data_IF_465913245888
#
_entry.id   IF_465913245888
#
_cell.length_a   1.000
_cell.length_b   1.000
_cell.length_c   1.000
_cell.angle_alpha   90.00
_cell.angle_beta   90.00
_cell.angle_gamma   90.00
#
_symmetry.space_group_name_H-M   'P 1'
#
loop_
_entity.id
_entity.type
_entity.pdbx_description
1 polymer ?
#
# COMPACT_ATOMS: atom_id res chain seq x y z
N UNK A 1 16.78 -9.33 16.72
CA UNK A 1 17.79 -8.88 15.71
C UNK A 1 19.07 -9.61 14.71
N UNK A 2 18.30 -10.64 14.21
CA UNK A 2 19.80 -12.05 14.59
C UNK A 2 20.37 -11.84 13.87
N UNK A 3 19.71 -11.63 12.00
CA UNK A 3 20.77 -11.54 10.98
C UNK A 3 19.99 -10.60 10.18
N UNK A 4 20.65 -9.75 8.94
CA UNK A 4 20.95 -8.66 8.39
C UNK A 4 21.41 -7.51 9.11
N UNK A 5 20.47 -6.29 8.98
CA UNK A 5 21.25 -5.10 9.42
C UNK A 5 21.41 -4.81 10.67
N UNK A 6 21.05 -5.57 11.80
CA UNK A 6 21.23 -5.70 13.03
C UNK A 6 20.57 -4.37 13.53
N UNK A 7 19.81 -3.63 12.74
CA UNK A 7 18.69 -2.27 12.97
C UNK A 7 17.59 -2.86 12.47
N UNK A 8 16.57 -1.53 13.72
CA UNK A 8 15.14 -1.69 13.43
C UNK A 8 14.85 -0.79 12.43
N UNK A 9 15.01 -1.71 11.08
CA UNK A 9 14.68 -0.53 9.92
C UNK A 9 13.15 0.10 9.82
N UNK A 10 12.43 -0.33 10.90
CA UNK A 10 10.65 -0.03 10.64
C UNK A 10 10.74 1.30 11.80
N UNK A 11 11.26 0.88 12.63
CA UNK A 11 11.19 1.94 13.97
C UNK A 11 11.85 3.19 13.54
N UNK A 12 13.33 2.89 12.73
CA UNK A 12 14.09 3.62 12.20
C UNK A 12 13.47 5.14 10.98
N UNK A 13 12.60 3.83 10.47
CA UNK A 13 12.01 4.60 8.94
C UNK A 13 10.69 5.50 9.89
N UNK A 14 9.69 4.45 10.56
CA UNK A 14 8.62 5.60 11.42
C UNK A 14 9.16 6.47 12.18
N UNK A 15 9.92 6.89 12.56
CA UNK A 15 10.66 7.54 13.09
C UNK A 15 10.84 8.71 12.29
N UNK A 16 11.33 9.07 11.48
CA UNK A 16 12.34 9.64 10.58
C UNK A 16 11.27 10.55 9.68
N UNK A 17 10.00 9.41 9.31
CA UNK A 17 9.06 10.30 8.85
C UNK A 17 8.02 10.61 9.59
N UNK A 18 7.44 10.71 10.57
CA UNK A 18 6.87 11.47 11.43
C UNK A 18 7.62 12.44 11.89
N UNK A 19 8.56 12.67 12.08
CA UNK A 19 9.71 13.71 12.29
C UNK A 19 9.54 15.06 10.96
N UNK A 20 9.37 14.22 9.92
CA UNK A 20 8.99 15.71 8.83
C UNK A 20 7.14 15.51 8.59
N UNK A 21 6.72 15.04 9.95
CA UNK A 21 4.70 15.72 9.90
C UNK A 21 4.22 14.99 9.04
N UNK A 22 4.95 13.54 8.44
CA UNK A 22 3.82 12.79 7.35
C UNK A 22 3.26 11.62 8.46
N UNK A 23 2.48 10.74 7.55
CA UNK A 23 1.78 10.15 8.37
C UNK A 23 2.86 8.37 7.98
N UNK A 24 2.69 7.61 8.72
CA UNK A 24 3.42 6.34 8.68
C UNK A 24 2.75 5.25 8.06
N UNK A 25 2.54 4.63 7.24
CA UNK A 25 1.55 3.39 7.45
C UNK A 25 2.66 2.01 7.29
N UNK A 26 2.13 0.80 7.29
CA UNK A 26 2.91 -0.48 7.23
C UNK A 26 2.58 -1.21 6.74
N UNK A 27 3.26 -2.35 5.49
CA UNK A 27 2.49 -3.46 4.96
C UNK A 27 2.96 -4.46 5.49
N UNK A 28 1.79 -5.57 5.75
CA UNK A 28 2.05 -6.81 5.84
C UNK A 28 1.78 -8.11 4.98
N UNK A 29 2.35 -9.02 4.61
CA UNK A 29 2.26 -10.05 3.98
C UNK A 29 1.63 -11.19 4.77
N UNK A 30 0.50 -11.49 4.72
CA UNK A 30 0.12 -12.53 5.43
C UNK A 30 0.26 -13.73 5.27
N UNK A 31 0.71 -14.31 4.08
CA UNK A 31 1.57 -15.28 4.30
C UNK A 31 2.93 -15.45 3.52
N UNK A 32 3.67 -16.44 3.71
CA UNK A 32 4.84 -16.52 3.69
C UNK A 32 5.58 -17.70 3.00
N UNK A 33 6.04 -17.47 1.99
CA UNK A 33 6.19 -18.64 0.83
C UNK A 33 6.96 -19.86 1.02
N UNK A 34 7.76 -20.18 2.25
CA UNK A 34 8.44 -21.37 2.59
C UNK A 34 8.29 -21.23 3.83
N UNK A 35 7.24 -20.83 4.63
CA UNK A 35 7.01 -20.92 6.11
C UNK A 35 6.49 -22.50 6.31
N UNK A 36 7.07 -23.53 6.84
CA UNK A 36 6.52 -24.57 7.08
C UNK A 36 5.39 -25.25 8.24
N UNK A 37 4.61 -24.22 8.72
CA UNK A 37 3.28 -24.10 9.25
C UNK A 37 2.27 -23.74 8.18
N UNK A 38 2.56 -22.79 7.21
CA UNK A 38 1.79 -22.11 6.16
C UNK A 38 1.60 -23.29 5.22
N UNK A 39 2.44 -24.31 4.73
CA UNK A 39 2.92 -25.21 4.06
C UNK A 39 1.81 -26.09 4.68
N UNK A 40 1.83 -26.78 5.87
CA UNK A 40 1.10 -27.46 6.31
C UNK A 40 -0.61 -27.11 6.43
N UNK A 41 -0.96 -25.63 6.91
CA UNK A 41 -2.28 -25.07 7.24
C UNK A 41 -3.12 -25.39 5.40
N UNK A 42 -2.36 -25.00 4.25
CA UNK A 42 -2.23 -25.27 2.88
C UNK A 42 -2.50 -26.39 2.48
N UNK A 43 -1.53 -27.62 2.87
CA UNK A 43 -2.32 -28.79 2.72
C UNK A 43 -3.20 -29.79 3.34
N UNK A 44 -3.88 -28.98 4.53
CA UNK A 44 -4.89 -29.34 5.32
C UNK A 44 -5.75 -28.64 4.71
N UNK A 45 -6.11 -27.73 3.51
CA UNK A 45 -6.89 -26.50 2.81
C UNK A 45 -7.48 -25.17 3.62
N UNK A 46 -6.57 -25.42 4.79
CA UNK A 46 -6.65 -24.26 5.49
C UNK A 46 -7.77 -24.12 6.72
N UNK A 47 -7.88 -25.43 7.10
CA UNK A 47 -9.08 -25.96 8.35
C UNK A 47 -8.16 -26.32 9.36
N UNK A 48 -6.85 -26.05 9.52
CA UNK A 48 -5.65 -25.39 10.56
C UNK A 48 -5.72 -23.95 10.50
N UNK A 49 -5.16 -23.60 11.18
CA UNK A 49 -4.62 -22.06 11.58
C UNK A 49 -3.55 -21.83 12.27
N UNK A 50 -2.68 -22.79 12.22
CA UNK A 50 -1.59 -22.94 13.26
C UNK A 50 -0.13 -21.92 12.99
N UNK A 51 -0.17 -21.59 11.12
CA UNK A 51 0.57 -20.12 10.73
C UNK A 51 0.14 -19.08 11.48
N UNK A 52 -1.63 -19.27 11.27
CA UNK A 52 -1.79 -17.80 11.52
C UNK A 52 -1.77 -17.62 13.62
N UNK A 53 -2.39 -18.31 13.77
CA UNK A 53 -1.57 -18.27 15.80
C UNK A 53 -0.58 -17.83 15.89
N UNK A 54 0.30 -18.69 15.26
CA UNK A 54 1.93 -18.44 16.03
C UNK A 54 3.15 -18.05 15.32
N UNK A 55 2.50 -17.46 13.67
CA UNK A 55 3.24 -16.36 13.18
C UNK A 55 2.46 -15.39 12.92
N UNK A 56 2.00 -15.31 11.85
CA UNK A 56 0.80 -13.89 11.05
C UNK A 56 -0.01 -13.27 12.19
N UNK A 57 -0.31 -13.49 12.87
CA UNK A 57 -1.51 -12.80 14.07
C UNK A 57 -0.22 -12.31 15.21
N UNK A 58 0.64 -12.46 15.70
CA UNK A 58 1.73 -12.28 16.50
C UNK A 58 2.37 -10.70 15.94
N UNK A 59 2.58 -11.30 14.55
CA UNK A 59 3.57 -10.44 14.00
C UNK A 59 2.25 -8.80 13.99
N UNK A 60 1.15 -8.99 13.57
CA UNK A 60 0.18 -7.99 13.26
C UNK A 60 0.16 -7.22 14.22
N UNK A 61 0.18 -7.51 15.30
CA UNK A 61 -0.13 -7.31 16.92
C UNK A 61 1.35 -6.28 17.48
N UNK A 62 2.13 -7.42 17.11
CA UNK A 62 3.86 -6.61 17.34
C UNK A 62 3.88 -5.01 16.50
N UNK A 63 3.90 -5.52 15.24
CA UNK A 63 4.21 -4.25 14.38
C UNK A 63 2.94 -2.87 14.66
N UNK A 64 1.36 -2.97 15.13
CA UNK A 64 0.77 -2.25 15.67
C UNK A 64 0.96 -1.83 17.06
N UNK A 65 1.26 -2.62 17.57
CA UNK A 65 1.97 -2.05 19.03
C UNK A 65 3.11 -1.53 19.10
N UNK A 66 4.19 -1.92 18.49
CA UNK A 66 5.64 -1.17 18.65
C UNK A 66 5.25 0.14 17.88
N UNK A 67 5.16 -0.26 16.43
CA UNK A 67 5.06 1.34 15.64
C UNK A 67 4.24 1.99 15.39
N UNK A 68 2.71 1.56 15.77
CA UNK A 68 1.64 2.68 15.62
C UNK A 68 1.32 2.85 14.63
N UNK A 69 1.05 2.30 13.47
CA UNK A 69 0.89 2.98 12.24
C UNK A 69 -0.33 3.40 12.36
N UNK A 70 -0.33 5.15 11.07
CA UNK A 70 -1.64 5.37 10.58
C UNK A 70 -2.26 4.01 9.78
N UNK A 71 -1.61 3.38 8.75
CA UNK A 71 -2.54 2.59 7.69
C UNK A 71 -1.58 1.10 7.73
N UNK A 72 -2.34 0.26 7.91
CA UNK A 72 -2.06 -1.26 8.24
C UNK A 72 -2.30 -1.38 6.54
N UNK A 73 -2.01 -2.34 5.71
CA UNK A 73 -1.60 -2.19 4.39
C UNK A 73 -1.50 -4.00 4.36
N UNK A 74 -2.33 -4.66 4.02
CA UNK A 74 -1.93 -5.99 4.23
C UNK A 74 -1.77 -6.71 2.75
N UNK A 75 -1.05 -7.83 2.46
CA UNK A 75 -1.42 -8.17 1.16
C UNK A 75 -1.32 -9.87 1.28
N UNK A 76 -0.92 -10.71 0.48
CA UNK A 76 -0.50 -11.95 0.32
C UNK A 76 -2.08 -13.10 0.73
N UNK A 77 -3.19 -12.45 0.66
CA UNK A 77 -4.47 -13.05 1.28
C UNK A 77 -5.16 -13.91 0.04
N UNK A 78 -4.94 -14.00 -1.05
CA UNK A 78 -4.96 -14.51 -2.08
C UNK A 78 -5.21 -16.28 -2.28
N UNK A 79 -4.94 -17.04 -1.54
CA UNK A 79 -5.18 -18.42 -1.14
C UNK A 79 -5.84 -19.09 -0.14
N UNK A 80 -6.28 -17.63 0.66
CA UNK A 80 -7.76 -18.11 1.45
C UNK A 80 -8.49 -17.25 1.88
N UNK A 81 -9.70 -17.03 2.96
CA UNK A 81 -10.75 -16.44 3.01
C UNK A 81 -10.40 -15.53 3.88
N UNK A 82 -10.63 -14.45 4.71
CA UNK A 82 -10.40 -13.81 5.69
C UNK A 82 -10.96 -14.47 6.95
N UNK A 83 -11.52 -15.48 7.05
CA UNK A 83 -11.97 -16.60 8.43
C UNK A 83 -10.53 -17.60 8.60
N UNK A 84 -9.75 -17.76 7.41
CA UNK A 84 -8.62 -18.82 7.59
C UNK A 84 -7.78 -17.80 8.34
N UNK A 85 -7.75 -16.37 7.70
CA UNK A 85 -6.63 -15.03 8.10
C UNK A 85 -6.91 -14.64 9.50
N UNK A 86 -8.13 -15.07 10.09
CA UNK A 86 -8.31 -14.59 11.11
C UNK A 86 -8.44 -12.71 11.53
N UNK A 87 -8.96 -12.11 9.98
CA UNK A 87 -8.86 -10.63 9.91
C UNK A 87 -9.76 -10.52 10.82
N UNK A 88 -11.16 -10.83 10.77
CA UNK A 88 -12.05 -10.29 11.28
C UNK A 88 -11.94 -9.68 12.79
N UNK A 89 -11.28 -10.76 13.46
CA UNK A 89 -10.68 -10.75 15.23
C UNK A 89 -9.84 -9.68 15.19
N UNK A 90 -8.90 -9.83 14.35
CA UNK A 90 -7.30 -8.73 13.77
C UNK A 90 -8.04 -7.26 14.17
N UNK A 91 -9.09 -7.36 13.34
CA UNK A 91 -9.58 -6.21 12.56
C UNK A 91 -10.68 -5.27 13.70
N UNK A 92 -11.58 -6.18 14.42
CA UNK A 92 -11.93 -5.85 15.56
C UNK A 92 -11.25 -5.44 16.62
N UNK A 93 -9.97 -5.81 17.48
CA UNK A 93 -9.01 -5.18 17.81
C UNK A 93 -8.68 -4.29 17.60
N UNK A 94 -8.30 -4.31 16.16
CA UNK A 94 -7.72 -3.12 15.53
C UNK A 94 -8.26 -1.60 16.11
N UNK A 95 -9.33 -1.84 15.84
CA UNK A 95 -10.47 -0.42 15.78
C UNK A 95 -11.20 -0.17 17.02
N UNK A 96 -10.92 -1.44 17.92
CA UNK A 96 -11.34 -1.32 19.44
C UNK A 96 -10.76 -0.67 20.62
N UNK A 97 -9.45 -1.96 20.18
CA UNK A 97 -8.74 -1.60 21.55
C UNK A 97 -7.09 -1.39 21.45
N UNK A 98 -6.77 -1.66 19.58
CA UNK A 98 -5.05 -1.25 20.03
C UNK A 98 -4.82 0.34 19.99
N UNK A 99 -3.76 0.70 19.99
CA UNK A 99 -3.53 2.03 20.36
C UNK A 99 -3.18 3.08 18.84
N UNK A 100 -4.04 2.64 18.76
CA UNK A 100 -4.26 3.51 17.03
C UNK A 100 -5.50 3.67 16.26
N UNK A 101 -6.88 2.76 17.00
CA UNK A 101 -8.07 2.74 16.91
C UNK A 101 -8.36 4.27 16.16
N UNK A 102 -8.24 5.14 16.51
CA UNK A 102 -8.85 6.60 16.28
C UNK A 102 -8.28 7.07 15.23
N UNK A 103 -7.28 6.37 14.51
CA UNK A 103 -6.44 7.04 13.27
C UNK A 103 -6.42 5.99 12.41
N UNK A 104 -5.88 4.87 13.09
CA UNK A 104 -5.59 3.63 11.45
C UNK A 104 -6.73 3.44 10.96
N UNK A 105 -5.91 3.40 8.98
CA UNK A 105 -7.26 2.78 8.25
C UNK A 105 -6.28 1.82 7.49
N UNK A 106 -7.47 0.87 6.88
CA UNK A 106 -6.99 -0.46 6.57
C UNK A 106 -7.23 -0.54 4.79
N UNK A 107 -6.68 -1.05 4.08
CA UNK A 107 -6.72 -1.73 3.02
C UNK A 107 -7.88 -2.89 2.39
N UNK A 108 -8.58 -3.11 1.56
CA UNK A 108 -8.79 -4.35 1.31
C UNK A 108 -8.78 -5.93 1.07
N UNK A 109 -7.53 -6.52 1.69
CA UNK A 109 -7.19 -7.26 0.63
C UNK A 109 -6.70 -7.94 1.87
N UNK A 110 -7.68 -8.68 2.84
CA UNK A 110 -7.65 -9.40 3.93
C UNK A 110 -8.24 -10.98 4.07
N UNK A 111 -8.38 -10.66 2.71
CA UNK A 111 -9.01 -12.55 2.54
C UNK A 111 -9.41 -12.62 0.90
N UNK A 112 -9.19 -13.59 0.24
CA UNK A 112 -9.37 -13.34 -1.15
C UNK A 112 -10.80 -13.51 -1.37
N UNK A 113 -12.15 -12.74 -0.51
CA UNK A 113 -13.03 -12.82 -0.55
C UNK A 113 -13.64 -10.87 -0.32
N UNK A 114 -12.48 -10.59 0.33
CA UNK A 114 -12.44 -9.24 0.48
C UNK A 114 -12.54 -8.14 -0.08
N UNK A 115 -11.51 -8.39 -1.56
CA UNK A 115 -11.28 -7.35 -2.11
C UNK A 115 -12.50 -6.75 -2.93
N UNK A 116 -12.17 -5.30 -2.80
CA UNK A 116 -13.46 -4.51 -3.72
C UNK A 116 -14.73 -4.87 -3.17
N UNK A 117 -14.61 -4.74 -1.94
CA UNK A 117 -16.07 -5.54 -1.10
C UNK A 117 -15.47 -4.69 0.76
N UNK A 118 -14.76 -4.94 1.25
CA UNK A 118 -14.70 -5.01 2.35
C UNK A 118 -13.02 -3.83 2.96
N UNK A 119 -13.00 -3.18 3.03
CA UNK A 119 -11.75 -2.16 3.21
C UNK A 119 -12.45 -1.08 4.24
N UNK A 120 -11.52 0.13 5.17
CA UNK A 120 -11.18 1.08 5.31
C UNK A 120 -11.55 2.06 3.90
N UNK A 121 -10.38 1.36 3.00
CA UNK A 121 -10.28 2.20 1.30
C UNK A 121 -10.12 1.01 0.39
N UNK A 122 -10.80 0.96 -0.67
CA UNK A 122 -10.20 -0.33 -1.72
C UNK A 122 -9.32 0.14 -2.61
N UNK A 123 -8.63 -1.04 -2.33
CA UNK A 123 -7.27 -0.94 -3.78
C UNK A 123 -7.58 -1.84 -4.72
N UNK A 124 -8.70 -3.28 -5.02
CA UNK A 124 -9.31 -3.82 -5.64
C UNK A 124 -7.93 -4.54 -6.57
N UNK A 125 -6.95 -3.64 -7.43
CA UNK A 125 -6.46 -4.52 -8.18
C UNK A 125 -4.78 -3.43 -7.90
N UNK A 126 -3.75 -4.09 -8.55
CA UNK A 126 -2.86 -3.18 -9.04
C UNK A 126 -2.93 -2.59 -9.99
N UNK A 127 -2.42 -0.94 -9.29
CA UNK A 127 -2.66 0.07 -11.24
C UNK A 127 -3.90 0.16 -10.96
N UNK A 128 -5.06 0.38 -10.02
CA UNK A 128 -6.12 0.35 -9.87
C UNK A 128 -7.04 1.71 -10.02
N UNK A 129 -6.86 1.97 -11.31
CA UNK A 129 -7.18 3.36 -12.37
C UNK A 129 -8.87 2.83 -12.53
N UNK A 130 -10.05 3.30 -12.03
CA UNK A 130 -11.42 2.53 -12.59
C UNK A 130 -11.83 4.27 -13.55
N UNK A 131 -11.17 5.21 -13.64
CA UNK A 131 -11.21 5.95 -14.83
C UNK A 131 -12.47 6.78 -14.20
N UNK A 132 -13.64 6.10 -13.28
CA UNK A 132 -15.11 7.24 -12.79
C UNK A 132 -14.97 7.16 -11.73
N UNK A 133 -15.89 8.28 -11.14
CA UNK A 133 -16.17 8.45 -9.78
C UNK A 133 -16.20 7.20 -9.00
N UNK A 134 -15.72 6.91 -7.99
CA UNK A 134 -16.05 5.91 -6.61
C UNK A 134 -17.21 6.54 -5.61
N UNK A 135 -17.90 6.28 -4.90
CA UNK A 135 -18.57 6.05 -4.58
C UNK A 135 -18.03 5.76 -2.95
N UNK A 136 -17.35 4.77 -2.78
CA UNK A 136 -16.05 4.53 -1.58
C UNK A 136 -15.01 4.87 -2.11
N UNK A 137 -14.48 5.62 -0.64
CA UNK A 137 -12.73 5.81 -1.52
C UNK A 137 -11.62 4.60 -1.53
N UNK A 138 -10.89 4.70 -2.44
CA UNK A 138 -9.48 4.21 -3.45
C UNK A 138 -8.50 4.25 -2.92
N UNK A 139 -7.83 3.53 -3.27
CA UNK A 139 -5.96 3.86 -3.69
C UNK A 139 -5.37 3.07 -4.62
N UNK A 140 -4.77 3.66 -5.46
CA UNK A 140 -4.03 2.95 -6.89
C UNK A 140 -2.69 2.77 -6.67
N UNK A 141 -2.30 1.47 -6.11
CA UNK A 141 -0.78 1.61 -5.36
C UNK A 141 -0.22 1.32 -6.92
N UNK A 142 0.80 1.56 -7.08
CA UNK A 142 1.69 1.70 -8.45
C UNK A 142 3.10 1.53 -8.20
N UNK A 143 3.37 1.72 -9.54
CA UNK A 143 5.39 1.49 -9.50
C UNK A 143 5.45 2.29 -10.48
N UNK A 144 6.52 3.23 -9.96
CA UNK A 144 7.37 4.09 -11.34
C UNK A 144 8.12 3.07 -12.54
N UNK A 145 8.50 1.60 -12.32
CA UNK A 145 8.97 0.90 -12.79
C UNK A 145 7.75 0.19 -13.51
N UNK A 146 7.67 0.00 -14.83
CA UNK A 146 6.17 -0.76 -15.58
C UNK A 146 6.03 -2.33 -14.88
N UNK A 147 7.51 -2.99 -14.61
CA UNK A 147 7.35 -4.27 -14.57
C UNK A 147 7.21 -4.90 -12.89
N UNK A 148 7.77 -4.20 -11.97
CA UNK A 148 8.37 -4.26 -11.06
C UNK A 148 8.30 -3.55 -9.39
N UNK A 149 7.39 -3.84 -8.36
CA UNK A 149 7.64 -3.13 -7.20
C UNK A 149 9.08 -3.19 -6.44
N UNK A 150 9.99 -4.35 -6.57
CA UNK A 150 11.24 -4.41 -5.95
C UNK A 150 12.13 -3.87 -7.00
N UNK A 151 13.73 -3.48 -6.17
CA UNK A 151 14.53 -2.91 -7.71
C UNK A 151 15.44 -4.29 -8.22
N UNK A 152 15.05 -3.76 -9.47
CA UNK A 152 15.71 -4.69 -10.75
C UNK A 152 16.97 -4.38 -10.87
N UNK A 153 18.10 -4.72 -10.98
CA UNK A 153 19.53 -4.48 -11.22
C UNK A 153 20.06 -3.98 -13.29
N UNK A 154 19.19 -5.00 -13.73
CA UNK A 154 18.60 -5.05 -15.30
C UNK A 154 17.60 -3.40 -15.81
N UNK A 155 17.43 -2.85 -15.23
CA UNK A 155 16.70 -1.79 -14.95
C UNK A 155 16.96 -0.62 -16.38
N UNK A 156 16.12 -0.66 -17.71
CA UNK A 156 16.02 0.22 -18.64
C UNK A 156 15.34 1.74 -18.17
N UNK A 157 15.53 2.73 -19.18
CA UNK A 157 15.26 3.84 -18.95
C UNK A 157 13.49 4.01 -19.29
N UNK A 158 13.39 3.08 -20.04
CA UNK A 158 11.79 2.73 -20.84
C UNK A 158 11.33 1.75 -20.25
N UNK A 159 11.49 1.29 -19.68
CA UNK A 159 10.88 0.47 -18.89
C UNK A 159 10.28 1.15 -17.93
N UNK A 160 10.61 2.52 -17.39
CA UNK A 160 9.67 3.51 -16.29
C UNK A 160 8.73 4.14 -16.79
N UNK A 161 7.89 4.67 -15.98
CA UNK A 161 7.08 5.71 -16.83
C UNK A 161 7.43 7.14 -16.90
N UNK A 162 7.17 7.65 -17.56
CA UNK A 162 8.01 9.19 -18.01
C UNK A 162 6.43 9.94 -16.73
N UNK A 163 7.46 11.25 -16.52
CA UNK A 163 6.53 12.35 -15.61
C UNK A 163 5.72 12.81 -16.07
N UNK A 164 5.06 12.80 -17.44
CA UNK A 164 3.53 12.97 -18.14
C UNK A 164 2.98 11.61 -17.75
N UNK A 165 3.31 10.49 -18.09
CA UNK A 165 2.55 9.64 -17.41
C UNK A 165 2.05 9.63 -16.13
N UNK A 166 3.50 9.75 -15.48
CA UNK A 166 2.98 9.74 -13.73
C UNK A 166 1.87 10.61 -13.24
N UNK A 167 2.20 11.64 -13.90
CA UNK A 167 1.39 12.82 -14.04
C UNK A 167 -0.35 13.23 -13.96
N UNK A 168 -0.29 12.48 -15.30
CA UNK A 168 -1.61 11.87 -15.63
C UNK A 168 -2.16 10.91 -15.22
N UNK A 169 -1.69 9.69 -14.42
CA UNK A 169 -2.44 9.15 -13.41
C UNK A 169 -2.70 9.93 -12.12
N UNK A 170 -2.11 10.13 -12.11
CA UNK A 170 -2.26 11.19 -10.58
C UNK A 170 -3.72 12.35 -10.68
N UNK A 171 -3.59 12.92 -12.07
CA UNK A 171 -5.02 13.52 -12.25
C UNK A 171 -6.02 12.82 -12.21
N UNK A 172 -5.90 11.45 -12.80
CA UNK A 172 -7.18 10.89 -12.85
C UNK A 172 -7.77 9.84 -11.75
N UNK A 173 -6.52 9.95 -10.97
CA UNK A 173 -7.20 9.20 -9.42
C UNK A 173 -7.70 10.18 -8.47
N UNK A 174 -7.04 10.71 -8.33
CA UNK A 174 -7.42 12.26 -8.27
C UNK A 174 -8.85 12.93 -8.32
N UNK A 175 -9.57 12.97 -9.64
CA UNK A 175 -10.35 13.31 -10.17
C UNK A 175 -11.52 12.31 -9.82
N UNK A 176 -11.09 11.35 -9.75
CA UNK A 176 -12.08 10.59 -9.59
C UNK A 176 -12.54 9.99 -8.36
N UNK A 177 -11.37 10.83 -6.95
CA UNK A 177 -11.59 10.38 -5.64
C UNK A 177 -10.66 9.56 -4.95
N UNK A 178 -9.69 9.15 -5.39
CA UNK A 178 -8.74 7.97 -5.33
C UNK A 178 -7.91 8.81 -4.24
N UNK A 179 -6.81 8.29 -3.96
CA UNK A 179 -5.24 8.29 -3.14
C UNK A 179 -4.28 7.49 -4.79
N UNK A 180 -2.81 8.53 -4.76
CA UNK A 180 -2.10 7.40 -5.93
C UNK A 180 -1.20 7.11 -4.66
N UNK A 181 -0.89 6.07 -4.72
CA UNK A 181 0.31 5.34 -3.31
C UNK A 181 1.91 4.90 -4.61
N UNK A 182 2.74 5.73 -4.98
CA UNK A 182 3.58 5.71 -5.80
C UNK A 182 4.86 4.76 -5.05
N UNK A 183 5.24 3.64 -5.62
CA UNK A 183 6.23 2.58 -4.55
C UNK A 183 7.65 3.18 -5.43
N UNK A 184 8.47 2.51 -4.73
CA UNK A 184 10.04 2.89 -5.28
C UNK A 184 10.61 1.70 -4.17
N UNK A 185 11.66 0.83 -5.03
CA UNK A 185 12.50 0.20 -4.94
C UNK A 185 13.50 0.48 -4.61
N UNK A 186 13.95 0.69 -3.35
CA UNK A 186 15.53 1.23 -2.46
C UNK A 186 16.82 -0.19 -3.38
N UNK A 187 18.12 0.04 -3.39
CA UNK A 187 19.00 -1.07 -3.44
C UNK A 187 19.32 -1.48 -1.83
N UNK A 188 20.06 -2.86 -1.93
CA UNK A 188 20.57 -3.40 -1.18
C UNK A 188 21.03 -2.81 0.36
N UNK A 189 21.63 -1.96 -0.43
CA UNK A 189 23.04 -1.18 0.28
C UNK A 189 21.65 0.64 1.23
N UNK A 190 20.70 0.00 0.69
CA UNK A 190 19.82 1.05 1.34
C UNK A 190 19.31 2.67 0.68
N UNK A 191 19.67 2.74 -0.91
CA UNK A 191 19.98 3.84 -1.34
C UNK A 191 18.46 3.99 -2.36
N UNK A 192 18.22 5.27 -2.94
CA UNK A 192 17.08 5.62 -3.73
C UNK A 192 17.86 5.26 -4.61
N UNK A 193 17.57 4.69 -6.19
CA UNK A 193 18.04 4.65 -7.43
C UNK A 193 17.90 6.18 -8.01
N UNK A 194 18.85 6.73 -8.08
CA UNK A 194 19.17 8.11 -8.80
C UNK A 194 17.81 8.53 -10.08
N UNK A 195 17.02 7.79 -10.64
CA UNK A 195 16.21 7.76 -12.14
C UNK A 195 14.72 8.36 -10.95
N UNK A 196 14.93 7.21 -10.23
CA UNK A 196 13.50 7.24 -9.09
C UNK A 196 13.23 8.40 -8.11
N UNK A 197 14.84 8.68 -7.60
CA UNK A 197 14.74 10.54 -6.83
C UNK A 197 14.57 11.47 -8.02
N UNK A 198 15.17 11.49 -9.39
CA UNK A 198 14.57 12.67 -10.11
C UNK A 198 13.14 12.31 -10.22
N UNK A 199 12.99 11.44 -10.89
CA UNK A 199 11.19 11.74 -10.80
C UNK A 199 10.34 11.80 -9.67
N UNK A 200 10.35 11.54 -8.40
CA UNK A 200 9.98 11.73 -6.89
C UNK A 200 10.41 13.68 -7.09
N UNK A 201 11.50 14.45 -7.02
CA UNK A 201 11.76 15.27 -7.09
C UNK A 201 10.87 16.02 -8.13
N UNK A 202 10.92 15.78 -9.49
CA UNK A 202 10.56 16.51 -10.86
C UNK A 202 8.33 16.44 -9.94
N UNK A 203 8.47 15.34 -9.56
CA UNK A 203 6.70 15.01 -8.94
C UNK A 203 6.84 16.24 -7.92
N UNK A 204 7.46 16.42 -7.07
CA UNK A 204 7.42 17.31 -5.79
C UNK A 204 6.88 19.03 -6.40
N UNK A 205 8.36 19.52 -7.05
CA UNK A 205 8.31 20.30 -8.12
C UNK A 205 6.97 20.58 -8.47
N UNK A 206 6.22 19.96 -9.65
CA UNK A 206 5.23 20.23 -9.77
C UNK A 206 4.16 20.65 -9.05
N UNK A 207 3.91 19.69 -7.71
CA UNK A 207 3.05 19.54 -6.98
C UNK A 207 3.38 21.24 -5.99
N UNK A 208 4.51 21.06 -5.56
CA UNK A 208 4.80 22.98 -5.53
C UNK A 208 3.76 24.03 -6.05
N UNK A 209 3.63 24.18 -7.09
CA UNK A 209 2.77 25.01 -8.17
C UNK A 209 1.56 24.55 -8.37
N UNK A 210 1.29 22.94 -8.56
CA UNK A 210 -0.31 22.68 -8.46
C UNK A 210 -0.38 21.67 -7.33
N UNK A 211 -0.51 21.92 -6.17
CA UNK A 211 -0.73 21.20 -5.41
C UNK A 211 -2.10 21.30 -4.95
N UNK A 212 -2.55 22.20 -5.18
CA UNK A 212 -4.11 23.02 -4.72
C UNK A 212 -5.14 22.78 -5.65
N UNK A 213 -4.70 21.86 -6.70
CA UNK A 213 -5.71 21.08 -7.06
C UNK A 213 -5.62 19.30 -6.52
N UNK A 214 -4.63 19.25 -5.97
CA UNK A 214 -4.41 17.90 -5.51
C UNK A 214 -4.87 17.44 -4.22
N UNK A 215 -4.41 17.93 -3.50
CA UNK A 215 -4.61 17.95 -1.79
C UNK A 215 -5.67 18.34 -1.46
N UNK A 216 -6.69 17.46 -0.47
CA UNK A 216 -8.07 17.63 0.11
C UNK A 216 -8.86 18.80 -0.84
N UNK A 217 -8.66 17.99 -2.26
CA UNK A 217 -9.59 18.19 -3.16
C UNK A 217 -10.99 17.24 -3.36
N UNK A 218 -12.26 17.21 -3.75
CA UNK A 218 -12.87 16.34 -4.05
C UNK A 218 -13.26 16.56 -5.73
N UNK A 219 -13.93 14.91 -5.63
CA UNK A 219 -14.24 14.85 -7.19
C UNK A 219 -15.76 16.02 -7.62
N UNK A 220 -15.34 16.29 -8.55
CA UNK A 220 -16.54 17.10 -9.67
C UNK A 220 -17.58 15.85 -9.86
N UNK A 221 -18.58 16.59 -10.15
CA UNK A 221 -19.69 15.96 -10.91
C UNK A 221 -18.93 15.52 -12.32
N UNK A 222 -18.65 15.16 -12.95
CA UNK A 222 -17.59 15.19 -14.15
C UNK A 222 -16.18 14.84 -14.18
N UNK A 223 -15.70 14.08 -14.40
CA UNK A 223 -14.23 13.24 -14.56
C UNK A 223 -13.14 13.76 -14.80
N UNK A 224 -13.98 14.08 -16.33
CA UNK A 224 -12.85 14.76 -17.87
C UNK A 224 -13.93 15.76 -18.64
N UNK A 225 -12.84 16.03 -19.29
CA UNK A 225 -13.29 16.86 -20.44
C UNK A 225 -13.63 15.84 -21.29
N UNK A 226 -15.28 16.61 -22.11
CA UNK A 226 -15.74 15.90 -23.31
C UNK A 226 -15.46 16.10 -24.39
N UNK A 227 -14.89 17.30 -24.51
CA UNK A 227 -14.02 17.71 -26.11
C UNK A 227 -12.59 17.72 -25.97
N UNK A 228 -12.02 17.36 -24.30
CA UNK A 228 -10.25 16.94 -24.80
C UNK A 228 -10.30 15.89 -23.79
N UNK A 229 -10.19 14.67 -24.14
CA UNK A 229 -9.49 13.60 -23.57
C UNK A 229 -8.98 13.14 -21.97
N UNK A 230 -7.70 13.95 -23.01
CA UNK A 230 -6.32 14.32 -21.83
C UNK A 230 -6.60 15.20 -20.64
N UNK A 231 -7.61 15.79 -20.23
CA UNK A 231 -8.13 16.58 -19.45
C UNK A 231 -9.09 15.74 -18.27
N UNK A 232 -8.68 16.16 -16.78
CA UNK A 232 -9.06 15.21 -16.07
C UNK A 232 -9.64 16.18 -14.65
#
# INVERSE_FOLDING_TARGET
MDVGPKRDLVGDLATAVRQKGLRFGAYHSLFEFFHPLFLQDKKNNFTTQDFIRTKTMPELYELVNAYKPDVIWSDGDWDAVDTYWNSTNFLAWLYNDSPVKDSVVTNDRWGSNTWCKHGGYFSCDDRYNPKVKQAHKFEDPMTIDKYAWEYRRNLKLDDLLTMEELLTIMAEVVSCGGNLLVNVGPTKEGTIVPIFEEKLRQMGEWLGVNGEAIYATRPWSHQNDSVNANVW
#
